data_IF_381366157496
#
_entry.id   IF_381366157496
#
_cell.length_a   1.000
_cell.length_b   1.000
_cell.length_c   1.000
_cell.angle_alpha   90.00
_cell.angle_beta   90.00
_cell.angle_gamma   90.00
#
_symmetry.space_group_name_H-M   'P 1'
#
loop_
_entity.id
_entity.type
_entity.pdbx_description
1 polymer ?
#
# COMPACT_ATOMS: atom_id res chain seq x y z
N UNK A 1 21.25 -9.51 -24.22
CA UNK A 1 21.45 -8.13 -23.43
C UNK A 1 22.06 -7.89 -22.28
N UNK A 2 23.37 -7.82 -21.73
CA UNK A 2 23.85 -7.46 -20.76
C UNK A 2 23.24 -6.57 -20.09
N UNK A 3 22.36 -6.31 -18.79
CA UNK A 3 21.94 -5.29 -18.27
C UNK A 3 23.04 -4.20 -17.55
N UNK A 4 23.00 -3.15 -18.68
CA UNK A 4 22.86 -1.85 -18.32
C UNK A 4 23.50 -1.64 -17.09
N UNK A 5 24.73 -1.44 -16.38
CA UNK A 5 24.65 -0.59 -15.29
C UNK A 5 24.26 0.26 -14.68
N UNK A 6 22.77 0.46 -14.57
CA UNK A 6 22.45 1.95 -14.33
C UNK A 6 22.96 2.34 -13.25
N UNK A 7 23.66 3.43 -13.74
CA UNK A 7 24.57 4.26 -12.03
C UNK A 7 24.16 5.79 -12.30
N UNK A 8 23.89 6.42 -11.22
CA UNK A 8 23.57 7.71 -11.26
C UNK A 8 21.94 8.57 -11.30
N UNK A 9 21.49 7.12 -11.08
CA UNK A 9 19.72 7.53 -11.10
C UNK A 9 19.03 8.42 -10.52
N UNK A 10 18.23 9.06 -11.23
CA UNK A 10 17.53 10.34 -10.19
C UNK A 10 16.20 9.85 -10.01
N UNK A 11 15.52 9.95 -8.87
CA UNK A 11 13.98 9.56 -8.80
C UNK A 11 13.59 10.38 -8.21
N UNK A 12 12.36 10.32 -8.84
CA UNK A 12 11.39 11.20 -8.37
C UNK A 12 10.18 10.20 -7.30
N UNK A 13 9.75 11.16 -6.03
CA UNK A 13 9.22 10.19 -5.27
C UNK A 13 8.05 11.05 -4.93
N UNK A 14 6.69 10.91 -4.70
CA UNK A 14 5.46 11.38 -4.76
C UNK A 14 4.96 10.96 -3.31
N UNK A 15 4.62 11.36 -2.41
CA UNK A 15 4.27 10.47 -0.93
C UNK A 15 5.01 9.76 -0.65
N UNK A 16 6.66 10.61 -0.17
CA UNK A 16 7.62 9.91 0.24
C UNK A 16 7.32 10.21 1.66
N UNK A 17 6.58 10.80 2.78
CA UNK A 17 6.05 11.12 3.96
C UNK A 17 5.26 9.72 4.26
N UNK A 18 4.60 9.55 3.49
CA UNK A 18 3.56 7.85 4.47
C UNK A 18 4.29 6.50 4.20
N UNK A 19 3.40 5.52 4.40
CA UNK A 19 4.06 4.22 4.68
C UNK A 19 4.82 3.80 3.89
N UNK A 20 4.44 3.69 2.54
CA UNK A 20 5.58 3.10 1.54
C UNK A 20 7.01 4.01 1.32
N UNK A 21 6.57 5.51 1.48
CA UNK A 21 7.45 5.66 1.59
C UNK A 21 8.74 6.06 2.72
N UNK A 22 8.27 5.97 3.86
CA UNK A 22 9.42 5.35 4.90
C UNK A 22 9.96 4.08 4.37
N UNK A 23 9.54 2.92 3.63
CA UNK A 23 9.46 1.77 3.34
C UNK A 23 10.73 2.30 2.31
N UNK A 24 10.42 2.92 1.04
CA UNK A 24 11.48 3.10 0.27
C UNK A 24 12.63 4.03 0.57
N UNK A 25 12.17 5.43 1.07
CA UNK A 25 13.15 6.20 0.93
C UNK A 25 14.63 6.16 1.83
N UNK A 26 14.54 5.05 3.01
CA UNK A 26 16.15 4.99 3.45
C UNK A 26 16.74 3.55 2.30
N UNK A 27 15.98 2.96 1.32
CA UNK A 27 16.88 1.90 0.57
C UNK A 27 17.15 2.89 -0.64
N UNK A 28 16.71 4.42 -0.91
CA UNK A 28 16.91 4.76 -2.25
C UNK A 28 18.42 5.55 -2.13
N UNK A 29 18.27 6.04 -0.51
CA UNK A 29 19.86 6.51 0.36
C UNK A 29 20.87 6.23 0.36
N UNK A 30 20.60 4.58 0.32
CA UNK A 30 21.44 3.80 0.84
C UNK A 30 22.31 2.82 -0.64
N UNK A 31 21.18 3.27 -1.66
CA UNK A 31 21.62 2.41 -3.09
C UNK A 31 22.24 3.13 -4.22
N UNK A 32 24.04 2.87 -3.77
CA UNK A 32 24.71 3.12 -4.86
C UNK A 32 24.78 3.70 -6.39
N UNK A 33 23.15 3.05 -7.16
CA UNK A 33 22.91 3.43 -8.40
C UNK A 33 22.04 4.43 -8.20
N UNK A 34 21.61 5.22 -7.42
CA UNK A 34 21.17 6.08 -6.82
C UNK A 34 21.94 7.34 -6.80
N UNK A 35 21.77 8.51 -7.62
CA UNK A 35 22.51 9.72 -6.94
C UNK A 35 21.32 10.94 -6.28
N UNK A 36 20.42 10.75 -6.54
CA UNK A 36 19.51 12.07 -6.43
C UNK A 36 17.73 11.45 -6.07
N UNK A 37 17.24 12.04 -5.60
CA UNK A 37 15.43 11.93 -5.06
C UNK A 37 15.33 13.41 -5.13
N UNK A 38 14.36 13.21 -5.85
CA UNK A 38 13.47 14.41 -5.53
C UNK A 38 11.99 14.11 -4.46
N UNK A 39 11.74 14.50 -3.45
CA UNK A 39 10.94 13.91 -2.52
C UNK A 39 9.10 14.75 -3.07
N UNK A 40 8.26 14.57 -3.11
CA UNK A 40 6.89 15.66 -3.25
C UNK A 40 5.83 15.15 -2.23
N UNK A 41 5.41 15.72 -1.27
CA UNK A 41 4.27 15.32 -0.26
C UNK A 41 4.17 17.31 0.22
N UNK A 42 2.75 16.72 0.89
CA UNK A 42 2.36 17.99 1.00
C UNK A 42 2.24 18.64 2.60
N UNK A 43 2.94 18.02 3.55
CA UNK A 43 3.55 18.22 4.85
C UNK A 43 4.83 18.73 4.88
N UNK A 44 5.15 20.02 5.86
CA UNK A 44 6.09 19.66 5.99
C UNK A 44 7.31 18.93 5.93
N UNK A 45 8.31 18.35 5.81
CA UNK A 45 9.41 17.79 6.14
C UNK A 45 10.89 17.86 5.85
N UNK A 46 11.76 17.57 6.81
CA UNK A 46 13.17 17.78 6.60
C UNK A 46 13.95 16.38 6.51
N UNK A 47 14.29 15.81 5.16
CA UNK A 47 15.11 15.00 4.95
C UNK A 47 16.21 14.74 6.03
N UNK A 48 16.92 15.83 6.32
CA UNK A 48 18.30 15.76 6.98
C UNK A 48 18.04 15.50 8.62
N UNK A 49 16.99 15.55 8.91
CA UNK A 49 15.89 14.92 10.29
C UNK A 49 16.39 13.31 10.20
N UNK A 50 16.41 12.70 9.16
CA UNK A 50 16.06 11.39 8.82
C UNK A 50 17.46 10.92 8.12
N UNK A 51 18.68 11.68 8.26
CA UNK A 51 19.84 11.46 7.41
C UNK A 51 19.82 10.96 6.09
N UNK A 52 19.08 10.98 5.46
CA UNK A 52 18.81 11.52 3.99
C UNK A 52 19.63 12.72 3.09
N UNK A 53 20.71 12.15 2.79
CA UNK A 53 21.60 13.21 2.33
C UNK A 53 21.33 13.27 0.37
N UNK A 54 20.88 12.65 -0.07
CA UNK A 54 20.47 12.19 -1.55
C UNK A 54 18.71 12.93 -2.06
N UNK A 55 18.39 13.06 -0.75
CA UNK A 55 16.83 13.85 -1.43
C UNK A 55 17.04 15.01 -0.75
N UNK A 56 16.44 15.69 -2.02
CA UNK A 56 15.97 17.40 -2.08
C UNK A 56 14.29 17.24 -1.76
N UNK A 57 13.93 17.90 -0.67
CA UNK A 57 12.30 17.94 -0.46
C UNK A 57 11.75 19.09 -0.77
N UNK A 58 10.27 19.32 -2.08
CA UNK A 58 9.59 19.80 -2.29
C UNK A 58 8.24 19.75 -1.68
N UNK A 59 7.55 20.35 -1.02
CA UNK A 59 6.40 20.88 -0.84
C UNK A 59 5.23 21.02 -1.30
N UNK A 60 4.64 20.10 -1.57
CA UNK A 60 3.28 20.10 -2.98
C UNK A 60 2.34 18.95 -3.24
N UNK A 61 1.33 19.53 -3.57
CA UNK A 61 0.43 18.89 -4.13
C UNK A 61 0.17 17.85 -5.54
N UNK A 62 -0.24 16.75 -5.48
CA UNK A 62 -0.17 16.02 -6.81
C UNK A 62 -0.86 16.23 -8.13
N UNK A 63 -2.12 17.39 -7.56
CA UNK A 63 -3.07 17.74 -8.36
C UNK A 63 -2.60 18.93 -8.81
N UNK A 64 -1.23 19.55 -8.69
CA UNK A 64 -0.78 20.90 -9.06
C UNK A 64 0.06 20.01 -10.56
N UNK A 65 -0.03 19.97 -11.78
CA UNK A 65 0.36 19.63 -12.79
C UNK A 65 1.78 20.32 -13.25
N UNK A 66 1.61 21.58 -12.83
CA UNK A 66 2.67 22.33 -13.49
C UNK A 66 4.24 21.94 -12.40
N UNK A 67 3.94 22.05 -10.66
CA UNK A 67 4.42 21.21 -9.76
C UNK A 67 5.15 20.07 -10.03
N UNK A 68 4.66 19.26 -10.45
CA UNK A 68 4.79 18.59 -10.75
C UNK A 68 5.96 17.74 -12.01
N UNK A 69 5.35 18.83 -13.23
CA UNK A 69 6.76 18.59 -14.27
C UNK A 69 7.93 19.54 -14.03
N UNK A 70 7.74 20.24 -12.95
CA UNK A 70 8.66 21.24 -12.45
C UNK A 70 9.99 19.91 -11.57
N UNK A 71 9.27 19.43 -10.70
CA UNK A 71 9.92 17.94 -9.75
C UNK A 71 10.43 16.98 -10.32
N UNK A 72 10.05 16.63 -11.28
CA UNK A 72 10.19 15.42 -12.44
C UNK A 72 11.41 15.61 -13.61
N UNK A 73 11.69 17.13 -13.63
CA UNK A 73 12.48 17.95 -14.84
C UNK A 73 13.88 16.58 -15.10
N UNK A 74 14.18 16.36 -14.24
CA UNK A 74 15.66 15.33 -14.57
C UNK A 74 15.42 14.09 -14.12
N UNK A 75 14.00 13.56 -13.94
CA UNK A 75 13.96 11.85 -13.32
C UNK A 75 13.75 11.06 -14.20
N UNK A 76 14.96 10.06 -13.81
CA UNK A 76 14.94 8.76 -14.79
C UNK A 76 13.30 7.99 -14.34
N UNK A 77 13.03 7.94 -12.84
CA UNK A 77 12.06 7.22 -12.65
C UNK A 77 11.43 7.99 -11.77
N UNK A 78 10.40 7.53 -11.29
CA UNK A 78 9.26 8.38 -10.55
C UNK A 78 8.28 7.24 -10.05
N UNK A 79 7.92 7.18 -8.61
CA UNK A 79 7.39 6.62 -8.20
C UNK A 79 6.64 7.36 -7.52
N UNK A 80 5.38 6.60 -7.67
CA UNK A 80 3.67 7.82 -7.43
C UNK A 80 3.48 6.88 -6.31
N UNK A 81 3.41 7.46 -4.97
CA UNK A 81 3.03 6.62 -3.43
C UNK A 81 2.21 7.68 -2.95
N UNK A 82 1.49 8.50 -3.38
CA UNK A 82 0.79 9.41 -2.81
C UNK A 82 -0.55 9.39 -3.10
N UNK A 83 -1.48 8.44 -2.12
CA UNK A 83 -2.74 8.06 -2.29
C UNK A 83 -3.49 8.53 -1.14
N UNK A 84 -4.68 9.18 -1.08
CA UNK A 84 -5.30 9.16 0.30
C UNK A 84 -6.47 8.43 0.50
N UNK A 85 -6.42 7.78 1.63
CA UNK A 85 -7.25 6.05 1.92
C UNK A 85 -8.11 6.61 2.91
N UNK A 86 -8.02 8.23 3.91
CA UNK A 86 -9.16 8.47 4.88
C UNK A 86 -8.45 10.00 5.04
N UNK A 87 -9.87 10.95 5.46
CA UNK A 87 -9.43 12.28 5.64
C UNK A 87 -10.91 13.05 6.01
N UNK A 88 -10.72 14.22 6.70
CA UNK A 88 -12.09 14.64 6.23
C UNK A 88 -12.87 15.72 5.48
N UNK A 89 -12.14 15.21 4.03
CA UNK A 89 -11.91 15.80 2.79
C UNK A 89 -13.01 15.27 2.17
N UNK A 90 -13.66 15.68 1.31
CA UNK A 90 -14.99 14.89 0.48
C UNK A 90 -14.65 14.30 -0.20
N UNK A 91 -15.28 13.75 -1.02
CA UNK A 91 -15.44 12.12 -1.91
C UNK A 91 -14.67 12.61 -3.35
N UNK A 92 -15.17 13.74 -3.15
CA UNK A 92 -14.61 14.89 -4.92
C UNK A 92 -13.32 15.35 -4.46
N UNK A 93 -12.65 15.33 -3.35
CA UNK A 93 -11.23 15.79 -3.03
C UNK A 93 -10.29 14.87 -3.04
N UNK A 94 -11.22 13.70 -2.15
CA UNK A 94 -10.01 12.09 -2.41
C UNK A 94 -9.86 11.83 -4.01
N UNK A 95 -11.11 11.69 -4.26
CA UNK A 95 -10.87 11.23 -5.76
C UNK A 95 -10.07 12.27 -6.51
N UNK A 96 -9.94 13.62 -6.69
CA UNK A 96 -9.43 14.30 -7.71
C UNK A 96 -8.01 14.37 -7.06
N UNK A 97 -7.60 13.74 -5.65
CA UNK A 97 -5.87 13.54 -5.42
C UNK A 97 -5.68 12.07 -5.73
N UNK A 98 -6.41 11.27 -6.12
CA UNK A 98 -5.93 9.56 -6.16
C UNK A 98 -6.12 9.62 -7.54
N UNK A 99 -7.08 9.94 -8.33
CA UNK A 99 -7.18 9.45 -9.38
C UNK A 99 -6.31 10.91 -10.51
N UNK A 100 -6.84 12.11 -10.37
CA UNK A 100 -6.38 13.10 -11.21
C UNK A 100 -5.12 13.34 -10.96
N UNK A 101 -4.88 13.12 -9.58
CA UNK A 101 -3.51 13.76 -9.23
C UNK A 101 -2.18 12.36 -9.57
N UNK A 102 -2.81 11.10 -9.36
CA UNK A 102 -2.04 9.63 -10.32
C UNK A 102 -1.27 10.26 -11.36
N UNK A 103 -2.38 10.56 -12.37
CA UNK A 103 -2.87 10.46 -13.73
C UNK A 103 -1.61 12.17 -14.32
N UNK A 104 -1.47 13.08 -13.73
CA UNK A 104 -0.91 14.18 -13.80
C UNK A 104 0.70 13.76 -13.45
N UNK A 105 0.16 12.84 -12.38
CA UNK A 105 2.01 12.36 -12.20
C UNK A 105 2.72 11.35 -13.27
N UNK A 106 2.28 10.67 -13.79
CA UNK A 106 2.12 9.64 -15.00
C UNK A 106 2.75 10.60 -16.17
N UNK A 107 1.41 11.72 -16.63
CA UNK A 107 2.04 12.92 -17.42
C UNK A 107 3.53 13.60 -17.45
N UNK A 108 3.22 13.88 -16.37
CA UNK A 108 4.77 14.38 -16.05
C UNK A 108 5.85 13.91 -16.18
N UNK A 109 5.82 12.72 -15.68
CA UNK A 109 6.77 11.67 -15.79
C UNK A 109 7.03 11.50 -17.57
N UNK A 110 6.40 10.84 -17.92
CA UNK A 110 6.22 11.01 -19.49
C UNK A 110 7.11 12.29 -20.07
N UNK A 111 6.12 13.44 -19.69
CA UNK A 111 6.93 14.53 -20.32
C UNK A 111 8.12 14.82 -20.01
N UNK A 112 8.64 14.41 -18.71
CA UNK A 112 10.07 14.69 -18.73
C UNK A 112 10.69 13.45 -19.29
N UNK A 113 10.67 12.50 -19.57
CA UNK A 113 11.75 11.42 -20.57
C UNK A 113 11.64 10.52 -19.55
N UNK A 114 10.69 10.17 -18.20
CA UNK A 114 10.92 9.17 -17.16
C UNK A 114 10.97 7.78 -17.87
N UNK A 115 12.00 7.27 -17.73
CA UNK A 115 12.28 5.48 -18.53
C UNK A 115 11.32 4.54 -17.62
N UNK A 116 10.90 5.07 -16.37
CA UNK A 116 9.82 4.27 -15.72
C UNK A 116 8.92 5.12 -14.75
N UNK A 117 7.71 4.71 -14.59
CA UNK A 117 6.80 4.86 -13.46
C UNK A 117 6.55 3.66 -12.88
N UNK A 118 6.82 3.95 -11.68
CA UNK A 118 6.25 2.86 -10.71
C UNK A 118 5.02 3.17 -9.53
N UNK A 119 3.85 2.51 -9.68
CA UNK A 119 2.76 2.53 -8.61
C UNK A 119 1.98 1.56 -8.02
N UNK A 120 2.30 2.04 -6.65
CA UNK A 120 1.32 1.05 -5.77
C UNK A 120 0.33 1.00 -5.52
N UNK A 121 -0.24 0.09 -6.13
CA UNK A 121 -1.69 -0.11 -6.28
C UNK A 121 -2.16 -1.24 -5.32
N UNK A 122 -2.95 -1.65 -5.06
CA UNK A 122 -3.23 -2.83 -3.92
C UNK A 122 -3.94 -4.37 -4.00
N UNK A 123 -3.43 -5.17 -3.37
CA UNK A 123 -4.71 -6.28 -3.42
C UNK A 123 -6.61 -5.93 -3.54
N UNK A 124 -6.50 -5.12 -2.81
CA UNK A 124 -8.03 -4.26 -3.05
C UNK A 124 -8.70 -4.65 -4.52
N UNK A 125 -7.78 -3.73 -5.54
CA UNK A 125 -7.87 -4.03 -7.24
C UNK A 125 -9.03 -5.51 -7.43
N UNK A 126 -8.32 -6.41 -6.74
CA UNK A 126 -9.22 -7.56 -6.75
C UNK A 126 -10.38 -7.93 -6.62
N UNK A 127 -10.57 -7.03 -5.49
CA UNK A 127 -12.08 -7.17 -4.79
C UNK A 127 -11.90 -8.35 -3.85
N UNK A 128 -12.86 -8.74 -2.93
CA UNK A 128 -13.13 -9.50 -1.86
C UNK A 128 -14.39 -10.51 -2.50
N UNK A 129 -14.25 -11.20 -3.29
CA UNK A 129 -15.17 -11.99 -3.93
C UNK A 129 -15.27 -13.74 -3.22
N UNK A 130 -16.49 -14.30 -3.82
CA UNK A 130 -16.06 -15.78 -3.31
C UNK A 130 -15.60 -16.47 -4.29
N UNK A 131 -15.70 -16.51 -5.43
CA UNK A 131 -14.98 -16.70 -6.59
C UNK A 131 -13.69 -16.72 -6.86
N UNK A 132 -12.97 -16.16 -5.90
CA UNK A 132 -11.20 -15.45 -6.54
C UNK A 132 -10.39 -16.90 -5.75
N UNK A 133 -9.59 -17.36 -6.63
CA UNK A 133 -9.02 -18.59 -6.33
C UNK A 133 -8.13 -18.25 -4.72
N UNK A 134 -7.27 -19.05 -3.99
CA UNK A 134 -6.45 -19.30 -3.32
C UNK A 134 -5.27 -18.99 -4.13
N UNK A 135 -4.34 -18.30 -4.40
CA UNK A 135 -3.26 -17.79 -5.08
C UNK A 135 -3.79 -16.71 -6.11
N UNK A 136 -4.26 -16.06 -6.23
CA UNK A 136 -4.77 -14.85 -6.94
C UNK A 136 -3.22 -14.83 -7.90
N UNK A 137 -3.00 -15.14 -9.36
CA UNK A 137 -1.90 -14.45 -9.90
C UNK A 137 -2.14 -12.91 -10.56
N UNK A 138 -1.30 -12.40 -11.23
CA UNK A 138 -1.24 -11.18 -11.93
C UNK A 138 -2.41 -10.72 -12.94
N UNK A 139 -2.61 -12.00 -13.27
CA UNK A 139 -3.23 -12.14 -14.74
C UNK A 139 -5.20 -12.45 -14.16
N UNK A 140 -5.13 -12.38 -13.29
CA UNK A 140 -6.61 -12.63 -12.28
C UNK A 140 -7.03 -10.92 -12.22
N UNK A 141 -8.39 -10.98 -13.10
CA UNK A 141 -9.18 -9.56 -13.38
C UNK A 141 -9.47 -8.92 -12.24
N UNK A 142 -9.07 -7.82 -12.24
CA UNK A 142 -9.54 -6.62 -11.34
C UNK A 142 -10.80 -6.20 -11.15
N UNK A 143 -11.54 -7.03 -10.21
CA UNK A 143 -13.14 -6.45 -9.80
C UNK A 143 -13.36 -6.12 -8.61
N UNK A 144 -12.85 -4.74 -8.37
CA UNK A 144 -13.13 -4.01 -7.23
C UNK A 144 -14.25 -4.47 -5.97
N UNK A 145 -14.36 -4.50 -5.36
CA UNK A 145 -15.36 -4.23 -4.03
C UNK A 145 -16.43 -2.95 -4.52
N UNK A 146 -17.78 -3.30 -4.75
CA UNK A 146 -18.45 -1.54 -5.22
C UNK A 146 -18.75 -0.88 -4.54
N UNK A 147 -18.49 -1.33 -3.34
CA UNK A 147 -19.25 -0.42 -2.23
C UNK A 147 -17.42 0.65 -1.87
N UNK A 148 -16.68 -0.40 -1.92
CA UNK A 148 -15.14 0.42 -1.05
C UNK A 148 -14.55 0.95 -2.41
N UNK A 149 -14.77 2.80 -1.80
CA UNK A 149 -13.94 3.58 -3.02
C UNK A 149 -12.76 3.25 -2.87
N UNK A 150 -11.85 3.44 -1.79
CA UNK A 150 -10.63 2.82 -2.20
C UNK A 150 -10.04 1.76 -3.48
N UNK A 151 -11.11 0.25 -3.43
CA UNK A 151 -10.49 -0.58 -4.31
C UNK A 151 -10.94 -0.21 -5.40
N UNK A 152 -12.19 1.02 -5.95
CA UNK A 152 -12.74 1.31 -6.91
C UNK A 152 -11.47 2.19 -7.24
N UNK A 153 -11.49 2.78 -6.97
CA UNK A 153 -10.32 4.35 -7.42
C UNK A 153 -8.89 3.42 -7.98
N UNK A 154 -8.45 2.26 -6.86
CA UNK A 154 -7.11 1.66 -7.24
C UNK A 154 -7.20 0.69 -8.38
N UNK A 155 -8.43 -0.06 -8.79
CA UNK A 155 -8.51 -0.42 -10.26
C UNK A 155 -8.77 0.23 -11.30
N UNK A 156 -9.59 1.53 -10.87
CA UNK A 156 -9.92 2.60 -11.93
C UNK A 156 -8.39 3.45 -12.56
N UNK A 157 -7.75 3.04 -11.33
CA UNK A 157 -6.42 4.13 -11.60
C UNK A 157 -5.45 2.92 -12.38
N UNK A 158 -5.51 1.48 -12.00
CA UNK A 158 -4.98 0.64 -13.02
C UNK A 158 -4.87 1.20 -14.52
N UNK A 159 -6.41 1.02 -14.65
CA UNK A 159 -6.79 0.46 -16.08
C UNK A 159 -6.25 2.17 -16.90
N UNK A 160 -6.73 2.87 -16.11
CA UNK A 160 -6.42 4.15 -16.82
C UNK A 160 -4.51 4.35 -17.03
N UNK A 161 -3.58 3.96 -16.19
CA UNK A 161 -2.01 4.07 -16.24
C UNK A 161 -1.96 3.20 -17.22
N UNK A 162 -2.36 2.02 -17.13
CA UNK A 162 -2.18 0.86 -18.54
C UNK A 162 -2.50 1.52 -20.13
N UNK A 163 -3.82 2.25 -20.35
CA UNK A 163 -4.33 2.99 -21.64
C UNK A 163 -3.30 4.07 -21.70
N UNK A 164 -2.25 4.63 -20.37
CA UNK A 164 -1.56 5.80 -20.49
C UNK A 164 -0.21 5.16 -20.93
N UNK A 165 0.01 4.34 -20.65
CA UNK A 165 1.47 3.84 -20.56
C UNK A 165 1.59 2.89 -22.29
N UNK A 166 0.43 2.45 -22.80
CA UNK A 166 0.25 1.99 -23.97
C UNK A 166 0.27 2.98 -25.04
N UNK A 167 0.18 4.29 -25.27
CA UNK A 167 0.03 5.72 -25.89
C UNK A 167 1.21 6.29 -25.53
N UNK A 168 2.40 5.92 -24.51
CA UNK A 168 2.98 6.76 -24.25
C UNK A 168 4.80 5.98 -24.82
N UNK A 169 5.12 6.62 -25.82
CA UNK A 169 6.75 5.80 -26.19
C UNK A 169 7.79 6.04 -25.21
N UNK A 170 8.01 5.12 -24.85
CA UNK A 170 9.31 5.34 -23.72
C UNK A 170 9.47 4.89 -22.13
N UNK A 171 8.23 5.66 -21.83
CA UNK A 171 7.65 5.36 -20.57
C UNK A 171 7.14 3.78 -19.84
N UNK A 172 8.48 2.73 -18.90
CA UNK A 172 7.91 1.35 -18.49
C UNK A 172 7.05 1.69 -17.42
N UNK A 173 5.89 1.17 -17.54
CA UNK A 173 4.88 0.95 -16.07
C UNK A 173 5.42 0.22 -15.21
N UNK A 174 5.60 0.13 -13.86
CA UNK A 174 5.42 -1.21 -12.89
C UNK A 174 4.21 -0.96 -12.10
N UNK A 175 2.95 -1.87 -11.91
CA UNK A 175 2.26 -1.85 -11.67
C UNK A 175 2.41 -2.81 -9.79
N UNK A 176 2.64 -2.17 -8.83
CA UNK A 176 2.85 -3.43 -7.32
C UNK A 176 1.48 -3.37 -6.52
N UNK A 177 1.21 -4.81 -6.77
CA UNK A 177 0.10 -4.84 -5.78
C UNK A 177 0.03 -5.30 -4.16
N UNK A 178 1.04 -4.32 -3.28
CA UNK A 178 0.61 -4.94 -2.01
C UNK A 178 -0.54 -5.56 -1.50
N UNK A 179 -0.17 -6.72 -0.62
CA UNK A 179 -1.16 -7.34 0.67
C UNK A 179 -1.60 -5.87 1.42
N UNK A 180 -1.89 -6.31 2.38
CA UNK A 180 -2.41 -5.46 4.00
C UNK A 180 -0.50 -5.05 4.54
N UNK A 181 -0.43 -3.99 3.96
CA UNK A 181 0.76 -3.24 4.05
C UNK A 181 0.82 -2.49 5.94
N UNK A 182 1.64 -3.33 6.68
CA UNK A 182 1.73 -3.45 7.97
C UNK A 182 3.28 -3.14 8.36
N UNK A 183 3.60 -2.45 9.74
CA UNK A 183 4.82 -1.78 10.04
C UNK A 183 5.26 -0.67 10.80
N UNK A 184 6.09 -0.10 11.11
CA UNK A 184 6.26 1.22 12.50
C UNK A 184 5.72 2.36 11.72
N UNK A 185 5.72 2.51 10.36
CA UNK A 185 4.79 3.76 10.36
C UNK A 185 3.00 3.70 10.04
N UNK A 186 2.84 2.19 9.62
CA UNK A 186 1.49 2.07 9.22
C UNK A 186 0.66 2.86 10.37
N UNK A 187 1.11 2.53 11.50
CA UNK A 187 0.56 2.52 12.80
C UNK A 187 0.88 4.14 13.43
N UNK A 188 -0.63 4.89 13.23
CA UNK A 188 -0.04 6.12 13.70
C UNK A 188 -0.23 7.25 12.85
N UNK A 189 -0.08 6.96 11.19
CA UNK A 189 0.61 7.67 10.06
C UNK A 189 -1.10 7.98 10.53
N UNK A 190 -1.47 9.65 9.30
CA UNK A 190 -3.13 9.99 9.27
C UNK A 190 -3.33 9.28 8.17
N UNK A 191 -3.10 8.28 7.27
CA UNK A 191 -3.22 7.20 6.41
C UNK A 191 -3.87 6.02 6.54
N UNK A 192 -3.43 5.61 7.71
CA UNK A 192 -4.19 4.07 8.44
C UNK A 192 -5.43 4.61 8.75
N UNK A 193 -6.32 3.67 8.27
CA UNK A 193 -8.25 4.38 8.25
C UNK A 193 -7.61 3.94 10.15
N UNK A 194 -7.80 4.90 10.83
CA UNK A 194 -8.07 4.53 12.49
C UNK A 194 -9.33 3.61 12.48
N UNK A 195 -9.74 3.59 11.28
CA UNK A 195 -11.14 2.21 10.88
C UNK A 195 -9.88 0.78 10.46
N UNK A 196 -9.13 0.65 9.84
CA UNK A 196 -8.83 -1.04 10.14
C UNK A 196 -8.33 -1.71 11.02
N UNK A 197 -7.60 -0.51 12.24
CA UNK A 197 -6.99 -1.63 13.10
C UNK A 197 -8.46 -1.09 14.02
N UNK A 198 -9.12 -0.22 13.96
CA UNK A 198 -10.50 0.20 15.11
C UNK A 198 -11.34 -0.66 14.31
N UNK A 199 -11.78 -0.98 13.72
CA UNK A 199 -12.75 -2.06 12.78
C UNK A 199 -12.15 -3.64 12.77
N UNK A 200 -10.75 -3.14 12.78
CA UNK A 200 -10.33 -4.89 13.53
C UNK A 200 -10.53 -4.93 15.47
N UNK A 201 -11.33 -3.97 15.62
CA UNK A 201 -11.73 -3.82 16.94
C UNK A 201 -10.89 -3.51 18.06
N UNK A 202 -9.40 -2.65 17.88
CA UNK A 202 -8.55 -2.63 19.00
C UNK A 202 -9.39 -1.66 20.72
N UNK A 203 -10.69 -1.04 19.84
CA UNK A 203 -11.51 -0.02 21.09
C UNK A 203 -12.30 -1.06 21.74
N UNK A 204 -13.24 -2.19 21.42
CA UNK A 204 -13.87 -2.91 22.25
C UNK A 204 -12.42 -3.93 22.94
N UNK A 205 -11.52 -4.16 22.01
CA UNK A 205 -10.98 -5.47 22.21
C UNK A 205 -9.99 -4.89 23.57
N UNK A 206 -9.89 -3.37 23.52
CA UNK A 206 -8.96 -3.28 24.47
C UNK A 206 -9.67 -3.07 25.99
N UNK A 207 -11.09 -2.98 25.67
CA UNK A 207 -11.99 -2.76 27.08
C UNK A 207 -12.37 -4.60 27.19
N UNK A 208 -12.44 -5.30 26.36
CA UNK A 208 -12.71 -6.68 26.68
C UNK A 208 -11.49 -7.25 27.35
N UNK A 209 -10.06 -7.16 27.23
CA UNK A 209 -8.84 -7.22 27.32
C UNK A 209 -8.39 -7.01 28.98
N UNK A 210 -9.45 -5.80 29.37
CA UNK A 210 -9.27 -5.73 30.55
C UNK A 210 -10.39 -6.18 31.28
N UNK A 211 -11.33 -7.37 30.87
CA UNK A 211 -12.49 -7.37 31.58
C UNK A 211 -11.83 -9.47 31.27
N UNK A 212 -10.83 -9.60 30.92
CA UNK A 212 -10.55 -10.93 30.16
C UNK A 212 -11.54 -11.87 29.65
N UNK A 213 -12.50 -10.97 28.81
CA UNK A 213 -13.62 -11.73 27.86
C UNK A 213 -13.02 -12.13 26.95
N UNK A 214 -13.13 -13.35 26.51
CA UNK A 214 -12.66 -14.30 25.17
C UNK A 214 -13.49 -13.06 23.94
N UNK A 215 -12.74 -12.94 23.02
CA UNK A 215 -13.17 -12.13 21.51
C UNK A 215 -13.67 -13.39 20.43
N UNK A 216 -14.92 -12.93 19.57
CA UNK A 216 -14.95 -13.35 18.81
C UNK A 216 -13.58 -13.20 17.38
N UNK A 217 -13.52 -14.26 16.90
CA UNK A 217 -12.30 -14.63 16.13
C UNK A 217 -12.69 -15.05 14.87
N UNK A 218 -13.49 -14.59 13.55
CA UNK A 218 -13.49 -14.81 12.41
C UNK A 218 -12.37 -15.91 11.82
N UNK A 219 -12.98 -16.87 11.21
CA UNK A 219 -11.86 -17.74 10.60
C UNK A 219 -11.83 -17.00 8.88
N UNK A 220 -11.28 -16.09 9.16
CA UNK A 220 -10.67 -15.09 8.27
C UNK A 220 -9.65 -15.20 7.81
N UNK A 221 -8.45 -15.54 7.04
CA UNK A 221 -7.20 -15.55 6.40
C UNK A 221 -6.79 -14.36 5.78
N UNK A 222 -5.75 -13.34 6.23
CA UNK A 222 -4.78 -12.09 5.76
C UNK A 222 -3.58 -12.36 5.07
N UNK A 223 -3.60 -12.04 4.11
CA UNK A 223 -2.30 -11.69 3.93
C UNK A 223 -1.49 -10.39 4.62
N UNK A 224 -0.59 -10.15 4.80
CA UNK A 224 0.30 -9.31 5.37
C UNK A 224 1.90 -8.89 5.08
N UNK A 225 1.92 -7.91 4.62
CA UNK A 225 3.12 -7.29 3.99
C UNK A 225 4.00 -6.16 5.29
N UNK A 226 5.40 -6.35 5.07
CA UNK A 226 5.70 -5.64 5.91
C UNK A 226 6.23 -3.93 4.68
N UNK A 227 6.15 -2.84 5.76
CA UNK A 227 6.44 -1.91 4.71
C UNK A 227 7.74 -1.38 4.44
N UNK A 228 9.05 -2.29 5.06
CA UNK A 228 10.52 -2.42 4.14
C UNK A 228 10.58 -3.37 3.28
N UNK A 229 9.57 -4.60 3.13
CA UNK A 229 9.72 -5.78 2.14
C UNK A 229 8.91 -4.87 0.79
N UNK A 230 7.51 -3.88 0.85
CA UNK A 230 7.36 -3.80 -0.28
C UNK A 230 8.12 -2.27 -0.61
N UNK A 231 8.86 -1.82 0.10
CA UNK A 231 9.84 -1.13 -0.17
C UNK A 231 11.10 -1.14 -0.82
N UNK A 232 11.69 -2.41 -0.84
CA UNK A 232 12.31 -3.73 -1.32
C UNK A 232 11.95 -3.77 -2.68
N UNK A 233 10.60 -4.18 -2.76
CA UNK A 233 9.99 -4.47 -4.00
C UNK A 233 10.15 -3.02 -5.04
N UNK A 234 9.50 -1.92 -4.52
CA UNK A 234 9.51 -1.14 -5.00
C UNK A 234 11.09 -0.16 -5.66
N UNK A 235 11.99 -0.54 -4.62
CA UNK A 235 13.13 -0.24 -5.03
C UNK A 235 13.52 -1.10 -6.07
N UNK A 236 13.69 -2.62 -6.15
CA UNK A 236 13.64 -3.22 -7.50
C UNK A 236 13.01 -3.28 -8.96
N UNK A 237 12.09 -2.09 -9.03
CA UNK A 237 11.27 -1.56 -9.68
C UNK A 237 12.32 -0.68 -10.60
N UNK A 238 12.49 0.71 -9.02
CA UNK A 238 12.88 1.57 -9.50
C UNK A 238 14.42 1.51 -10.40
N UNK A 239 14.99 0.40 -10.26
CA UNK A 239 16.30 -0.48 -10.54
C UNK A 239 16.15 -1.25 -11.76
N UNK A 240 14.94 -1.22 -12.31
CA UNK A 240 14.68 -2.41 -13.41
C UNK A 240 15.45 -3.81 -13.11
N UNK A 241 14.88 -4.58 -12.15
CA UNK A 241 15.81 -6.14 -11.71
C UNK A 241 15.06 -6.87 -12.71
N UNK A 242 13.95 -6.74 -12.95
CA UNK A 242 12.82 -7.39 -13.91
C UNK A 242 12.17 -6.63 -15.02
N UNK A 243 11.34 -7.23 -15.27
CA UNK A 243 10.42 -6.79 -16.62
C UNK A 243 9.44 -5.61 -16.25
N UNK A 244 8.80 -4.63 -17.07
CA UNK A 244 7.65 -3.42 -16.75
C UNK A 244 6.44 -4.63 -16.30
N UNK A 245 5.36 -4.37 -15.57
CA UNK A 245 4.05 -5.26 -15.34
C UNK A 245 3.48 -5.01 -14.29
N UNK A 246 2.95 -5.73 -13.91
CA UNK A 246 2.15 -5.82 -12.74
C UNK A 246 2.60 -6.95 -11.86
N UNK A 247 2.99 -6.86 -10.66
CA UNK A 247 3.70 -7.85 -9.21
C UNK A 247 2.64 -7.74 -7.92
N UNK A 248 2.16 -8.44 -7.76
CA UNK A 248 1.83 -9.31 -6.54
C UNK A 248 2.62 -9.15 -5.38
N UNK A 249 2.58 -8.19 -4.31
CA UNK A 249 3.46 -8.36 -3.31
C UNK A 249 3.10 -8.72 -1.48
N UNK A 250 3.42 -9.47 -1.39
CA UNK A 250 3.14 -10.36 0.21
C UNK A 250 3.93 -10.86 1.12
N UNK A 251 3.77 -11.18 1.90
CA UNK A 251 5.04 -11.52 3.07
C UNK A 251 4.50 -13.85 2.97
N UNK A 252 5.29 -14.27 3.71
CA UNK A 252 4.95 -15.62 3.38
C UNK A 252 4.11 -15.96 4.89
N UNK A 253 3.62 -16.77 4.75
CA UNK A 253 2.32 -17.01 5.70
C UNK A 253 1.44 -16.52 5.59
N UNK A 254 0.25 -16.62 6.42
CA UNK A 254 -1.31 -15.88 6.69
C UNK A 254 -1.80 -15.63 8.65
N UNK A 255 -2.02 -14.52 8.17
CA UNK A 255 -2.59 -14.09 9.56
C UNK A 255 -4.23 -14.22 10.20
N UNK A 256 -4.77 -14.45 10.44
CA UNK A 256 -6.27 -14.68 11.20
C UNK A 256 -6.47 -14.00 12.25
N UNK A 257 -7.74 -13.33 12.32
CA UNK A 257 -7.57 -12.40 13.56
C UNK A 257 -7.54 -13.26 14.90
N UNK A 258 -7.57 -14.62 15.07
CA UNK A 258 -6.84 -15.14 16.07
C UNK A 258 -5.92 -15.39 16.33
N UNK A 259 -4.80 -15.43 15.74
CA UNK A 259 -3.79 -14.73 15.77
C UNK A 259 -3.32 -13.04 16.27
N UNK A 260 -4.32 -12.60 15.81
CA UNK A 260 -3.77 -11.05 16.19
C UNK A 260 -4.49 -11.04 17.75
N UNK A 261 -5.70 -11.37 18.22
CA UNK A 261 -5.75 -11.73 19.34
C UNK A 261 -4.59 -12.40 20.47
N UNK A 262 -3.76 -13.58 20.16
CA UNK A 262 -2.87 -14.13 20.61
C UNK A 262 -2.03 -13.33 20.83
N UNK A 263 -1.45 -12.71 19.83
CA UNK A 263 -0.09 -10.97 20.22
C UNK A 263 -0.48 -10.36 20.51
N UNK A 264 -2.08 -10.37 21.06
CA UNK A 264 -2.65 -9.18 22.25
C UNK A 264 -2.64 -9.56 23.21
N UNK A 265 -2.58 -11.22 23.55
CA UNK A 265 -2.89 -11.53 24.93
C UNK A 265 -4.14 -11.83 25.18
N UNK A 266 -5.12 -11.67 24.64
CA UNK A 266 -6.17 -12.06 24.43
C UNK A 266 -7.08 -13.45 24.09
N UNK A 267 -7.54 -14.19 25.42
CA UNK A 267 -8.44 -15.35 24.75
C UNK A 267 -9.62 -14.61 23.46
N UNK A 268 -9.44 -15.64 22.41
CA UNK A 268 -10.61 -15.71 21.71
C UNK A 268 -11.59 -17.10 21.22
N UNK A 269 -12.29 -16.91 20.44
CA UNK A 269 -13.13 -18.30 20.50
C UNK A 269 -13.33 -18.04 18.71
N UNK A 270 -13.28 -19.12 17.75
CA UNK A 270 -13.77 -19.34 16.48
C UNK A 270 -15.19 -18.78 16.08
N UNK A 271 -15.67 -18.27 15.29
CA UNK A 271 -16.75 -17.43 14.34
C UNK A 271 -16.71 -18.26 13.39
N UNK A 272 -17.65 -19.42 13.03
CA UNK A 272 -17.69 -19.68 11.42
C UNK A 272 -18.09 -18.58 10.41
N UNK A 273 -16.99 -19.09 9.26
CA UNK A 273 -17.11 -18.00 8.25
C UNK A 273 -18.39 -17.52 8.11
N UNK A 274 -19.17 -18.47 7.93
CA UNK A 274 -20.98 -18.19 7.14
C UNK A 274 -21.37 -17.32 7.85
N UNK A 275 -21.49 -17.27 9.42
CA UNK A 275 -21.50 -16.18 9.89
C UNK A 275 -21.37 -15.11 10.30
N UNK A 276 -20.10 -14.73 9.90
CA UNK A 276 -19.54 -13.50 9.65
C UNK A 276 -19.55 -12.80 8.44
N UNK A 277 -19.84 -13.44 7.24
CA UNK A 277 -20.19 -13.77 6.25
C UNK A 277 -21.92 -12.76 6.47
N UNK A 278 -22.74 -13.53 7.04
CA UNK A 278 -23.99 -13.02 7.02
C UNK A 278 -24.26 -11.80 7.88
N UNK A 279 -23.38 -11.37 8.82
CA UNK A 279 -23.44 -10.30 9.48
C UNK A 279 -22.97 -8.89 8.80
N UNK A 280 -21.86 -9.36 8.09
CA UNK A 280 -20.91 -8.44 7.28
C UNK A 280 -22.12 -7.95 6.20
N UNK A 281 -22.53 -8.89 5.13
CA UNK A 281 -23.48 -8.85 4.48
C UNK A 281 -25.00 -7.88 5.32
N UNK A 282 -25.35 -8.01 6.53
CA UNK A 282 -26.60 -7.46 6.91
C UNK A 282 -25.95 -5.97 7.08
N UNK A 283 -24.67 -5.80 7.95
CA UNK A 283 -24.39 -4.57 8.24
C UNK A 283 -23.99 -3.59 7.08
N UNK A 284 -23.62 -4.55 5.56
CA UNK A 284 -23.37 -3.63 4.28
C UNK A 284 -24.87 -3.34 3.61
N UNK A 285 -25.84 -4.29 4.02
CA UNK A 285 -27.14 -3.58 3.55
C UNK A 285 -27.86 -1.97 4.07
N UNK A 286 -27.44 -1.27 5.36
CA UNK A 286 -27.55 -0.77 5.96
C UNK A 286 -27.39 0.41 4.64
N UNK A 287 -28.34 1.87 4.90
CA UNK A 287 -28.60 2.91 4.24
C UNK A 287 -27.45 3.81 4.16
N UNK A 288 -27.11 3.84 5.55
CA UNK A 288 -26.12 4.91 6.07
C UNK A 288 -24.72 4.54 6.97
N UNK A 289 -24.33 3.95 6.11
CA UNK A 289 -22.87 3.00 6.56
C UNK A 289 -21.75 4.41 6.77
N UNK A 290 -21.15 4.49 7.81
CA UNK A 290 -19.49 4.92 8.52
C UNK A 290 -18.89 4.86 7.13
N UNK A 291 -18.46 5.75 7.00
CA UNK A 291 -16.62 5.56 5.81
C UNK A 291 -15.77 3.78 6.30
N UNK A 292 -15.89 3.56 7.63
CA UNK A 292 -15.30 2.07 8.33
C UNK A 292 -15.78 1.41 8.09
N UNK A 293 -17.42 1.31 8.02
CA UNK A 293 -18.29 0.08 7.37
C UNK A 293 -18.15 -0.51 6.09
N UNK A 294 -17.67 0.34 4.53
CA UNK A 294 -17.22 -0.25 3.70
C UNK A 294 -16.21 -1.14 3.39
N UNK A 295 -15.34 -1.10 4.80
CA UNK A 295 -14.47 -2.06 4.67
C UNK A 295 -14.56 -3.51 5.18
N UNK A 296 -16.35 -3.50 5.80
CA UNK A 296 -16.98 -4.91 6.05
C UNK A 296 -16.93 -6.26 4.80
N UNK A 297 -16.90 -5.19 4.03
CA UNK A 297 -16.79 -5.73 2.52
C UNK A 297 -15.56 -6.60 2.15
N UNK A 298 -14.54 -6.11 2.48
CA UNK A 298 -13.06 -6.67 2.78
C UNK A 298 -13.02 -7.37 3.53
N UNK A 299 -13.72 -7.70 4.80
CA UNK A 299 -13.87 -8.65 5.65
C UNK A 299 -14.54 -10.03 5.38
N UNK A 300 -15.29 -10.40 3.93
CA UNK A 300 -16.12 -11.07 3.63
C UNK A 300 -15.33 -12.30 3.48
N UNK A 301 -14.95 -12.51 2.34
CA UNK A 301 -13.86 -13.08 1.82
C UNK A 301 -12.16 -13.06 1.54
N UNK A 302 -11.53 -14.23 1.81
CA UNK A 302 -10.12 -13.70 2.01
C UNK A 302 -9.67 -13.17 0.56
N UNK A 303 -8.85 -12.57 0.07
CA UNK A 303 -8.03 -12.43 -1.36
C UNK A 303 -6.54 -12.87 -1.40
N UNK A 304 -6.19 -14.00 -1.21
CA UNK A 304 -4.77 -14.66 -1.09
C UNK A 304 -4.41 -14.32 -2.96
N UNK A 305 -3.02 -13.50 -2.80
CA UNK A 305 -2.27 -13.65 -4.09
C UNK A 305 -1.00 -14.83 -4.20
N UNK A 306 -0.87 -15.10 -4.73
CA UNK A 306 0.15 -16.04 -5.35
C UNK A 306 2.04 -14.34 -5.77
N UNK A 307 2.87 -14.72 -5.75
CA UNK A 307 3.86 -13.99 -4.97
C UNK A 307 5.18 -14.71 -6.57
N UNK A 308 4.59 -15.24 -7.00
CA UNK A 308 5.64 -15.95 -7.59
C UNK A 308 6.65 -15.32 -8.95
N UNK A 309 6.01 -14.07 -9.48
CA UNK A 309 6.14 -13.17 -10.29
C UNK A 309 7.13 -12.69 -9.82
N UNK A 310 6.84 -11.99 -9.17
CA UNK A 310 7.34 -10.99 -8.16
C UNK A 310 8.80 -11.79 -7.74
N UNK A 311 9.09 -12.88 -7.10
CA UNK A 311 10.29 -13.54 -6.96
C UNK A 311 11.05 -13.93 -8.32
N UNK A 312 9.98 -14.54 -8.84
CA UNK A 312 11.05 -14.97 -10.32
C UNK A 312 11.65 -13.64 -11.09
N UNK A 313 10.80 -13.38 -11.35
CA UNK A 313 11.37 -11.96 -12.48
C UNK A 313 11.72 -10.22 -11.74
N UNK A 314 11.65 -10.75 -10.32
CA UNK A 314 12.25 -8.93 -9.64
C UNK A 314 13.61 -9.53 -8.97
N UNK A 315 13.49 -10.98 -8.82
CA UNK A 315 14.37 -11.70 -7.31
C UNK A 315 13.88 -10.98 -6.31
N UNK A 316 12.23 -10.75 -5.89
CA UNK A 316 12.30 -10.16 -4.48
C UNK A 316 11.81 -11.33 -3.46
N UNK A 317 12.13 -10.98 -2.54
CA UNK A 317 11.67 -12.10 -1.32
C UNK A 317 11.26 -11.32 -0.46
N UNK A 318 10.37 -11.40 0.99
CA UNK A 318 9.73 -10.75 2.07
C UNK A 318 11.22 -11.25 2.87
N UNK A 319 11.66 -10.18 3.81
CA UNK A 319 12.37 -10.56 4.48
C UNK A 319 11.75 -10.92 6.44
N UNK A 320 10.45 -10.75 6.47
CA UNK A 320 9.17 -10.56 7.29
C UNK A 320 8.48 -11.83 6.40
N UNK A 321 7.74 -12.64 7.86
CA UNK A 321 6.66 -13.49 7.65
C UNK A 321 5.73 -12.90 7.91
N UNK A 322 4.33 -13.16 7.41
CA UNK A 322 3.11 -12.15 8.01
C UNK A 322 3.12 -11.85 9.54
N UNK A 323 3.67 -13.27 10.36
CA UNK A 323 3.53 -13.02 11.65
C UNK A 323 4.39 -12.54 12.11
N UNK A 324 5.88 -12.59 11.48
CA UNK A 324 6.74 -11.25 12.47
C UNK A 324 6.34 -9.56 11.97
N UNK A 325 5.80 -9.53 11.11
CA UNK A 325 5.01 -8.49 10.51
C UNK A 325 4.17 -8.03 11.32
N UNK A 326 3.13 -8.50 11.48
CA UNK A 326 2.04 -8.13 12.56
C UNK A 326 2.77 -7.45 13.88
N UNK A 327 3.46 -8.71 14.75
CA UNK A 327 4.68 -8.92 16.12
C UNK A 327 5.49 -7.14 16.07
N UNK A 328 6.06 -7.25 14.78
CA UNK A 328 6.83 -5.95 14.70
C UNK A 328 5.89 -4.52 14.98
N UNK A 329 4.66 -4.96 14.15
CA UNK A 329 4.12 -3.37 14.57
C UNK A 329 3.15 -3.35 15.83
N UNK A 330 2.56 -4.60 15.95
CA UNK A 330 2.44 -3.99 17.85
C UNK A 330 3.19 -3.81 18.69
N UNK A 331 4.59 -4.22 18.53
CA UNK A 331 5.55 -3.63 19.35
C UNK A 331 5.59 -2.52 19.42
N UNK A 332 6.35 -1.28 18.04
CA UNK A 332 5.72 0.28 17.98
C UNK A 332 4.78 0.71 18.42
N UNK A 333 3.57 0.10 18.16
CA UNK A 333 2.73 0.26 18.55
C UNK A 333 2.79 0.87 20.01
N UNK A 334 2.78 -0.04 21.28
CA UNK A 334 3.22 -0.27 22.43
C UNK A 334 4.08 0.42 22.70
N UNK A 335 5.33 0.83 22.40
CA UNK A 335 6.39 1.71 22.74
C UNK A 335 5.75 3.65 22.44
N UNK A 336 4.99 3.31 21.44
CA UNK A 336 4.49 5.09 21.30
C UNK A 336 3.28 4.88 22.15
N UNK A 337 2.63 4.35 22.83
CA UNK A 337 1.46 4.63 24.21
C UNK A 337 2.27 4.82 25.26
N UNK A 338 3.45 3.96 25.52
CA UNK A 338 4.12 4.37 26.84
C UNK A 338 4.86 5.94 27.19
N UNK A 339 5.34 6.48 25.91
CA UNK A 339 5.82 7.69 25.98
C UNK A 339 4.65 8.88 25.80
N UNK A 340 3.22 8.49 25.98
CA UNK A 340 2.50 9.75 25.55
C UNK A 340 1.81 10.21 26.71
#
# INVERSE_FOLDING_TARGET
MTPETLTGLTVAVTGATGTLGFGLMPLLEADGRVAHVTAVARRPFDPAAHGWTKTKYQRGDVRDARLLRDAFRHADVVVHLAFQVTGAASAETIKSVNIDGTLNAFDAAAAAGARRFVFASSVAAYGFHRDNPVGMTEDWPARPAARLFYAREKAEIEHLLLARAAAAEGTDLYLLRPSVVLGPHAVGGKSAPRGLLGALALAPVRWAGRLRFPVPAPELPVQLVHEADVGQALLRCVVAAGPPGTYNIAADGLVTPRDVARELGMASFPVPARLTQSAARAVAALPFLPPVAQWVEAASHPAIMDTTRARAELGWEPAFTALETLRDTLRQYGHRQGRS
#
